data_IF_446265301935
#
_entry.id   IF_446265301935
#
_cell.length_a   1.000
_cell.length_b   1.000
_cell.length_c   1.000
_cell.angle_alpha   90.00
_cell.angle_beta   90.00
_cell.angle_gamma   90.00
#
_symmetry.space_group_name_H-M   'P 1'
#
loop_
_entity.id
_entity.type
_entity.pdbx_description
1 polymer ?
#
# COMPACT_ATOMS: atom_id res chain seq x y z
N UNK A 1 -15.89 -17.66 51.16
CA UNK A 1 -15.51 -18.91 50.49
C UNK A 1 -15.98 -18.50 48.83
N UNK A 2 -15.26 -18.33 48.11
CA UNK A 2 -15.84 -18.84 46.36
C UNK A 2 -16.64 -17.58 45.51
N UNK A 3 -15.81 -17.23 45.41
CA UNK A 3 -15.95 -15.95 43.68
C UNK A 3 -15.57 -16.94 42.77
N UNK A 4 -16.51 -17.13 41.98
CA UNK A 4 -15.94 -17.74 40.27
C UNK A 4 -16.06 -16.76 39.46
N UNK A 5 -14.56 -16.73 39.03
CA UNK A 5 -13.84 -16.05 38.11
C UNK A 5 -14.45 -16.58 36.85
N UNK A 6 -14.87 -15.74 36.45
CA UNK A 6 -14.74 -15.56 34.45
C UNK A 6 -13.83 -15.18 33.38
N UNK A 7 -13.65 -16.20 33.25
CA UNK A 7 -12.17 -16.03 31.91
C UNK A 7 -12.67 -15.06 31.00
N UNK A 8 -11.81 -14.05 30.90
CA UNK A 8 -11.95 -13.03 29.57
C UNK A 8 -10.91 -14.02 28.66
N UNK A 9 -11.71 -14.58 27.51
CA UNK A 9 -10.97 -15.01 26.40
C UNK A 9 -10.64 -13.73 25.67
N UNK A 10 -9.63 -13.14 25.42
CA UNK A 10 -8.86 -12.18 24.68
C UNK A 10 -8.38 -13.12 23.19
N UNK A 11 -9.45 -12.70 21.93
CA UNK A 11 -8.90 -13.12 20.88
C UNK A 11 -7.87 -11.88 20.49
N UNK A 12 -6.48 -11.61 19.88
CA UNK A 12 -6.59 -10.80 19.18
C UNK A 12 -6.42 -10.70 17.74
N UNK A 13 -7.51 -9.76 17.59
CA UNK A 13 -7.24 -9.76 15.69
C UNK A 13 -6.02 -8.98 15.57
N UNK A 14 -5.40 -9.84 14.15
CA UNK A 14 -4.34 -9.21 13.24
C UNK A 14 -5.31 -8.15 12.56
N UNK A 15 -4.63 -7.36 12.61
CA UNK A 15 -5.16 -5.93 11.43
C UNK A 15 -3.95 -5.67 10.41
N UNK A 16 -4.17 -6.01 9.19
CA UNK A 16 -3.59 -5.60 7.95
C UNK A 16 -4.24 -4.47 7.45
N UNK A 17 -4.44 -3.12 7.96
CA UNK A 17 -4.66 -2.08 7.25
C UNK A 17 -3.39 -1.25 7.05
N UNK A 18 -3.49 -0.96 6.38
CA UNK A 18 -2.29 -0.14 5.45
C UNK A 18 -2.76 0.42 4.28
N UNK A 19 -2.94 2.04 4.08
CA UNK A 19 -3.38 3.19 3.11
C UNK A 19 -2.33 4.60 3.25
N UNK A 20 -1.92 4.92 1.99
CA UNK A 20 -1.21 6.15 2.38
C UNK A 20 -1.61 7.35 2.30
N UNK A 21 -1.31 8.09 2.20
CA UNK A 21 -2.47 9.30 2.27
C UNK A 21 -1.21 10.56 1.73
N UNK A 22 -1.22 11.55 0.63
CA UNK A 22 -0.60 12.64 0.05
C UNK A 22 -1.41 13.72 0.54
N UNK A 23 -0.81 14.89 1.21
CA UNK A 23 -1.23 16.27 1.83
C UNK A 23 -0.04 17.21 0.99
N UNK A 24 -0.60 18.40 0.70
CA UNK A 24 0.20 19.34 -0.09
C UNK A 24 1.30 20.00 1.14
N UNK A 25 1.66 20.56 0.00
CA UNK A 25 3.09 21.15 0.91
C UNK A 25 2.78 22.52 1.98
N UNK A 26 3.31 22.67 2.73
CA UNK A 26 3.81 24.33 3.28
C UNK A 26 4.75 24.91 3.65
N UNK A 27 4.60 26.27 3.92
CA UNK A 27 5.55 26.92 3.88
C UNK A 27 6.91 26.50 4.62
N UNK A 28 6.66 26.04 5.55
CA UNK A 28 7.78 25.28 6.96
C UNK A 28 8.44 23.71 5.91
N UNK A 29 8.38 24.15 4.69
CA UNK A 29 9.26 23.03 3.75
C UNK A 29 10.70 23.46 3.74
N UNK A 30 10.68 24.82 3.43
CA UNK A 30 12.29 25.28 2.77
C UNK A 30 12.73 25.39 4.35
N UNK A 31 12.52 25.15 5.37
CA UNK A 31 13.61 25.02 6.33
C UNK A 31 13.95 23.57 6.59
N UNK A 32 13.16 22.61 5.80
CA UNK A 32 13.40 21.06 6.32
C UNK A 32 14.53 20.68 5.01
N UNK A 33 13.90 21.35 4.19
CA UNK A 33 15.25 21.41 2.89
C UNK A 33 16.89 21.56 3.50
N UNK A 34 16.92 22.53 3.98
CA UNK A 34 18.62 22.84 5.05
C UNK A 34 19.06 21.74 5.40
N UNK A 35 18.20 21.76 6.35
CA UNK A 35 18.56 20.29 7.94
C UNK A 35 18.64 19.22 7.59
N UNK A 36 17.98 18.97 6.27
CA UNK A 36 18.54 17.43 5.42
C UNK A 36 19.59 17.44 4.78
N UNK A 37 19.98 18.18 4.32
CA UNK A 37 21.43 18.31 3.46
C UNK A 37 22.59 18.65 4.22
N UNK A 38 22.94 19.04 5.69
CA UNK A 38 23.54 18.39 6.68
C UNK A 38 23.80 17.50 7.52
N UNK A 39 22.93 16.78 7.45
CA UNK A 39 22.76 14.80 8.15
C UNK A 39 23.31 14.18 6.93
N UNK A 40 23.55 14.36 5.63
CA UNK A 40 23.68 13.74 4.86
C UNK A 40 25.62 13.17 5.00
N UNK A 41 26.28 14.50 5.78
CA UNK A 41 27.83 14.08 5.80
C UNK A 41 28.31 13.17 6.75
N UNK A 42 27.40 12.93 8.20
CA UNK A 42 28.18 12.72 9.62
C UNK A 42 27.70 11.29 9.63
N UNK A 43 26.77 10.23 8.94
CA UNK A 43 26.90 9.02 9.76
C UNK A 43 27.60 8.29 8.72
N UNK A 44 28.09 8.18 7.50
CA UNK A 44 29.07 7.33 7.03
C UNK A 44 30.37 7.00 8.05
N UNK A 45 30.57 7.85 8.88
CA UNK A 45 32.10 7.61 9.48
C UNK A 45 31.52 6.61 10.78
N UNK A 46 30.59 6.35 11.37
CA UNK A 46 30.59 5.77 13.01
C UNK A 46 30.04 4.03 12.68
N UNK A 47 29.74 3.58 11.07
CA UNK A 47 29.44 2.26 11.00
C UNK A 47 30.55 1.96 10.24
N UNK A 48 31.74 2.00 9.87
CA UNK A 48 33.41 1.42 9.40
C UNK A 48 33.66 0.63 10.77
N UNK A 49 33.74 1.41 11.58
CA UNK A 49 34.83 0.43 12.80
C UNK A 49 34.12 -0.33 13.82
N UNK A 50 32.80 -1.22 13.15
CA UNK A 50 32.23 -2.34 14.16
C UNK A 50 31.92 -3.67 13.14
N UNK A 51 32.22 -3.72 12.50
CA UNK A 51 32.07 -4.86 11.48
C UNK A 51 33.54 -5.02 10.48
N UNK A 52 34.80 -4.54 10.81
CA UNK A 52 36.05 -4.88 10.41
C UNK A 52 36.80 -6.15 10.21
N UNK A 53 36.02 -7.15 10.98
CA UNK A 53 36.18 -8.37 11.50
C UNK A 53 35.03 -9.90 10.45
N UNK A 54 35.08 -9.35 9.19
CA UNK A 54 34.48 -10.66 8.32
C UNK A 54 36.09 -10.61 7.09
N UNK A 55 36.44 -11.81 7.45
CA UNK A 55 37.88 -12.09 6.14
C UNK A 55 37.94 -11.60 5.18
N UNK A 56 38.51 -11.36 4.21
CA UNK A 56 38.91 -10.94 2.61
C UNK A 56 38.47 -12.00 2.21
N UNK A 57 37.29 -12.59 1.20
CA UNK A 57 37.10 -13.64 0.50
C UNK A 57 37.48 -12.96 -1.04
N UNK A 58 38.20 -13.23 -1.48
CA UNK A 58 38.51 -12.98 -3.10
C UNK A 58 37.34 -12.94 -3.41
N UNK A 59 36.79 -12.11 -3.97
CA UNK A 59 35.27 -11.61 -5.11
C UNK A 59 35.91 -12.48 -6.13
N UNK A 60 35.05 -13.59 -6.33
CA UNK A 60 34.95 -14.44 -7.82
C UNK A 60 34.09 -13.43 -8.19
N UNK A 61 34.33 -13.57 -10.00
CA UNK A 61 33.39 -12.99 -10.88
C UNK A 61 31.62 -13.26 -10.50
N UNK A 62 30.86 -11.66 -10.74
CA UNK A 62 29.45 -12.05 -10.33
C UNK A 62 28.94 -13.35 -11.55
N UNK A 63 28.02 -14.29 -11.47
CA UNK A 63 27.91 -15.08 -12.60
C UNK A 63 27.16 -14.07 -13.15
N UNK A 64 26.70 -14.58 -14.60
CA UNK A 64 26.06 -13.46 -15.66
C UNK A 64 24.86 -13.72 -14.93
N UNK A 65 23.60 -12.60 -14.84
CA UNK A 65 22.54 -12.65 -14.86
C UNK A 65 21.68 -13.66 -15.52
N UNK A 66 20.81 -14.33 -14.95
CA UNK A 66 19.60 -14.77 -16.03
C UNK A 66 19.36 -14.33 -17.06
N UNK A 67 19.12 -14.62 -17.76
CA UNK A 67 18.58 -13.89 -19.10
C UNK A 67 16.80 -13.59 -18.66
N UNK A 68 16.75 -12.22 -18.78
CA UNK A 68 15.25 -12.04 -18.41
C UNK A 68 14.16 -12.17 -19.24
N UNK A 69 12.87 -13.13 -18.31
CA UNK A 69 11.97 -13.66 -18.93
C UNK A 69 11.31 -12.04 -18.68
N UNK A 70 10.28 -11.68 -20.01
CA UNK A 70 9.33 -10.84 -20.23
C UNK A 70 8.70 -10.52 -18.74
N UNK A 71 9.06 -9.30 -18.53
CA UNK A 71 8.24 -8.70 -17.59
C UNK A 71 6.99 -8.64 -17.59
N UNK A 72 6.10 -9.17 -16.66
CA UNK A 72 5.00 -9.13 -16.41
C UNK A 72 4.13 -7.64 -17.17
N UNK A 73 3.62 -8.05 -17.68
CA UNK A 73 2.74 -6.47 -17.94
C UNK A 73 2.02 -6.23 -17.04
N UNK A 74 2.19 -4.89 -16.76
CA UNK A 74 1.49 -4.04 -15.75
C UNK A 74 -0.14 -3.48 -16.21
N UNK A 75 -1.17 -3.92 -15.71
CA UNK A 75 -2.50 -3.70 -16.57
C UNK A 75 -2.87 -2.18 -15.52
N UNK A 76 -3.24 -0.82 -16.35
CA UNK A 76 -3.75 -0.02 -15.91
C UNK A 76 -5.08 0.01 -16.26
N UNK A 77 -6.08 0.20 -15.00
CA UNK A 77 -7.68 0.28 -15.49
C UNK A 77 -8.69 1.37 -14.63
N UNK A 78 -9.75 0.95 -15.14
CA UNK A 78 -10.75 1.86 -13.98
C UNK A 78 -11.36 0.94 -13.57
N UNK A 79 -11.97 -0.17 -12.21
CA UNK A 79 -12.29 -1.00 -11.94
C UNK A 79 -13.78 -0.82 -11.11
N UNK A 80 -14.76 -1.56 -12.05
CA UNK A 80 -16.00 -1.36 -11.68
C UNK A 80 -16.90 -1.97 -10.62
N UNK A 81 -15.87 -3.10 -9.57
CA UNK A 81 -16.03 -3.16 -8.58
C UNK A 81 -15.70 -2.24 -7.93
N UNK A 82 -14.16 -1.70 -7.82
CA UNK A 82 -14.16 -0.23 -6.98
C UNK A 82 -15.25 1.13 -6.90
N UNK A 83 -15.33 1.27 -8.02
CA UNK A 83 -16.67 2.38 -8.61
C UNK A 83 -17.48 2.18 -7.83
N UNK A 84 -18.02 0.81 -7.80
CA UNK A 84 -19.50 0.62 -7.13
C UNK A 84 -19.35 0.48 -5.63
N UNK A 85 -18.51 0.13 -4.95
CA UNK A 85 -18.33 0.52 -3.79
C UNK A 85 -18.30 1.68 -3.38
N UNK A 86 -17.64 2.56 -3.93
CA UNK A 86 -17.50 3.83 -4.07
C UNK A 86 -18.55 4.61 -3.78
N UNK A 87 -19.43 4.60 -4.73
CA UNK A 87 -20.64 5.45 -5.24
C UNK A 87 -21.37 4.91 -4.29
N UNK A 88 -21.76 3.50 -3.51
CA UNK A 88 -22.37 3.22 -2.47
C UNK A 88 -21.93 3.94 -1.29
N UNK A 89 -21.12 4.08 -0.79
CA UNK A 89 -20.17 4.52 0.16
C UNK A 89 -20.69 6.04 0.22
N UNK A 90 -20.31 6.85 -0.59
CA UNK A 90 -21.05 7.95 -1.14
C UNK A 90 -22.53 8.56 -1.14
N UNK A 91 -23.42 7.47 -1.21
CA UNK A 91 -24.68 7.62 -0.62
C UNK A 91 -24.83 7.07 0.74
N UNK A 92 -23.88 6.44 1.49
CA UNK A 92 -24.05 6.28 2.92
C UNK A 92 -23.39 7.14 3.81
N UNK A 93 -22.84 8.58 2.97
CA UNK A 93 -22.28 9.80 3.83
C UNK A 93 -20.80 9.85 4.14
N UNK A 94 -20.24 9.03 3.13
CA UNK A 94 -18.37 8.57 3.17
C UNK A 94 -18.31 7.64 3.66
N UNK A 95 -17.15 7.12 3.97
CA UNK A 95 -15.95 6.75 4.84
C UNK A 95 -14.86 6.61 4.79
N UNK A 96 -14.07 6.32 5.68
CA UNK A 96 -12.78 6.47 5.86
C UNK A 96 -12.13 6.05 4.53
N UNK A 97 -11.15 6.53 3.39
CA UNK A 97 -11.05 6.28 2.56
C UNK A 97 -11.54 6.08 1.01
N UNK A 98 -12.74 6.45 1.46
CA UNK A 98 -13.66 6.02 0.36
C UNK A 98 -14.18 7.27 -0.36
N UNK A 99 -13.83 8.22 -0.09
CA UNK A 99 -14.12 9.71 -0.51
C UNK A 99 -13.17 10.20 -1.09
N UNK A 100 -13.14 10.83 -1.72
CA UNK A 100 -11.85 11.42 -3.44
C UNK A 100 -11.86 13.03 -2.37
N UNK A 101 -10.51 13.50 -2.77
CA UNK A 101 -10.02 14.57 -2.31
C UNK A 101 -10.38 16.14 -3.91
N UNK A 102 -10.56 15.74 -5.09
CA UNK A 102 -11.12 16.83 -5.83
C UNK A 102 -12.06 16.38 -6.77
N UNK A 103 -13.32 17.38 -6.66
CA UNK A 103 -14.05 17.28 -7.56
C UNK A 103 -13.91 17.38 -8.99
N UNK A 104 -14.77 16.77 -9.53
CA UNK A 104 -14.60 16.38 -11.62
C UNK A 104 -15.42 16.02 -12.24
N UNK A 105 -15.39 16.23 -13.62
CA UNK A 105 -16.71 16.11 -14.58
C UNK A 105 -17.26 14.41 -14.15
N UNK A 106 -16.26 13.47 -14.14
CA UNK A 106 -16.63 12.23 -13.65
C UNK A 106 -17.47 12.23 -12.32
N UNK A 107 -16.93 12.91 -11.21
CA UNK A 107 -17.60 12.56 -9.91
C UNK A 107 -18.99 13.69 -9.79
N UNK A 108 -19.25 14.64 -10.54
CA UNK A 108 -20.43 15.16 -10.73
C UNK A 108 -21.06 14.12 -11.17
N UNK A 109 -20.93 13.80 -12.36
CA UNK A 109 -21.92 12.29 -13.19
C UNK A 109 -22.15 11.44 -11.86
N UNK A 110 -21.57 10.48 -11.67
CA UNK A 110 -21.84 9.93 -10.28
C UNK A 110 -22.48 9.81 -9.17
N UNK A 111 -22.50 11.60 -8.78
CA UNK A 111 -23.66 11.68 -7.85
C UNK A 111 -24.75 11.98 -8.20
N UNK A 112 -24.89 12.23 -9.12
CA UNK A 112 -26.03 12.94 -10.30
C UNK A 112 -27.12 11.19 -11.25
N UNK A 113 -26.11 10.63 -10.62
CA UNK A 113 -26.79 9.19 -11.35
C UNK A 113 -26.86 8.46 -10.13
N UNK A 114 -26.24 8.31 -8.98
CA UNK A 114 -26.23 7.67 -7.57
C UNK A 114 -27.49 8.72 -6.85
N UNK A 115 -27.81 9.95 -6.92
CA UNK A 115 -28.65 10.48 -5.77
C UNK A 115 -30.11 10.06 -5.67
N UNK A 116 -30.39 9.34 -6.65
CA UNK A 116 -31.90 8.99 -6.75
C UNK A 116 -32.09 7.99 -5.99
N UNK A 117 -30.93 7.36 -5.72
CA UNK A 117 -31.10 5.88 -5.28
C UNK A 117 -30.61 6.15 -3.24
N UNK A 118 -30.46 7.00 -3.07
CA UNK A 118 -29.74 6.77 -1.39
C UNK A 118 -30.72 6.62 -0.49
N UNK A 119 -31.95 6.08 -0.80
CA UNK A 119 -32.92 5.39 -0.01
C UNK A 119 -32.91 3.77 -0.40
N UNK A 120 -32.04 3.22 -1.47
CA UNK A 120 -31.72 1.82 -1.48
C UNK A 120 -31.19 0.97 -0.25
N UNK A 121 -31.68 -0.16 -0.20
CA UNK A 121 -31.06 -1.12 0.76
C UNK A 121 -29.56 -1.30 1.00
N UNK A 122 -29.42 -1.62 0.02
CA UNK A 122 -27.52 -1.71 -0.05
C UNK A 122 -27.02 0.03 0.77
N UNK A 123 -27.25 0.68 0.59
CA UNK A 123 -27.15 2.21 1.56
C UNK A 123 -27.26 1.83 2.99
N UNK A 124 -28.21 2.00 3.50
CA UNK A 124 -28.47 1.45 5.15
C UNK A 124 -27.82 -0.16 5.51
N UNK A 125 -27.40 -1.15 4.26
CA UNK A 125 -26.33 -2.25 4.61
C UNK A 125 -25.30 -1.42 4.56
N UNK A 126 -24.46 -1.03 4.22
CA UNK A 126 -23.08 -0.45 4.37
C UNK A 126 -22.81 0.18 5.13
N UNK A 127 -23.45 0.95 5.72
CA UNK A 127 -23.72 1.79 6.85
C UNK A 127 -23.83 1.27 8.16
N UNK A 128 -24.63 -0.01 8.23
CA UNK A 128 -24.22 -1.16 9.26
C UNK A 128 -22.77 -1.42 9.63
N UNK A 129 -22.43 -1.35 8.65
CA UNK A 129 -20.90 -1.98 8.61
C UNK A 129 -19.92 -1.30 9.24
N UNK A 130 -19.37 -1.65 10.80
CA UNK A 130 -18.46 -0.19 11.38
C UNK A 130 -16.97 -0.97 10.76
N UNK A 131 -16.74 -1.94 10.24
CA UNK A 131 -15.00 -2.07 10.01
C UNK A 131 -14.94 -1.31 8.45
N UNK A 132 -15.89 -0.86 8.30
CA UNK A 132 -15.56 -0.80 6.45
C UNK A 132 -15.02 0.74 6.23
N UNK A 133 -13.81 0.72 6.21
CA UNK A 133 -12.69 2.05 6.31
C UNK A 133 -11.24 1.28 5.66
N UNK A 134 -10.73 2.24 5.05
CA UNK A 134 -9.53 1.81 4.23
C UNK A 134 -9.53 0.59 3.16
N UNK A 135 -8.88 -0.15 2.83
CA UNK A 135 -8.04 -1.37 1.82
C UNK A 135 -9.69 -2.69 2.36
N UNK A 136 -9.78 -2.34 3.46
CA UNK A 136 -10.72 -3.75 3.80
C UNK A 136 -11.93 -3.78 2.86
N UNK A 137 -12.84 -2.81 2.28
CA UNK A 137 -13.55 -3.27 1.24
C UNK A 137 -13.37 -3.47 0.03
N UNK A 138 -12.08 -3.11 -0.48
CA UNK A 138 -11.33 -3.33 -1.98
C UNK A 138 -11.06 -4.90 -1.72
N UNK A 139 -9.80 -5.21 -0.56
CA UNK A 139 -9.67 -6.64 -0.07
C UNK A 139 -10.88 -7.40 -0.37
N UNK A 140 -11.97 -7.24 0.27
CA UNK A 140 -12.93 -7.92 -0.17
C UNK A 140 -13.49 -8.29 -1.49
N UNK A 141 -13.42 -7.03 -1.90
CA UNK A 141 -14.86 -6.76 -3.60
C UNK A 141 -13.82 -7.62 -4.71
N UNK A 142 -12.45 -7.50 -4.83
CA UNK A 142 -11.88 -8.03 -5.90
C UNK A 142 -11.81 -9.77 -5.69
N UNK A 143 -11.90 -10.19 -4.87
CA UNK A 143 -12.56 -11.64 -4.73
C UNK A 143 -13.78 -12.07 -5.53
N UNK A 144 -14.48 -11.38 -5.93
CA UNK A 144 -15.26 -11.65 -6.94
C UNK A 144 -15.39 -10.82 -8.23
N UNK A 145 -16.19 -11.45 -9.39
CA UNK A 145 -15.68 -11.04 -10.89
C UNK A 145 -16.44 -9.87 -10.53
N UNK A 146 -17.33 -9.11 -12.03
CA UNK A 146 -17.56 -8.11 -11.98
C UNK A 146 -18.64 -7.59 -11.79
N UNK A 147 -19.35 -6.45 -11.28
CA UNK A 147 -21.31 -6.24 -11.33
C UNK A 147 -21.92 -6.80 -12.33
N UNK A 148 -23.24 -7.01 -12.69
CA UNK A 148 -23.97 -7.32 -11.43
C UNK A 148 -23.83 -8.50 -10.89
N UNK A 149 -22.90 -9.40 -11.14
CA UNK A 149 -22.80 -10.84 -10.80
C UNK A 149 -21.94 -11.02 -9.90
N UNK A 150 -20.98 -10.45 -9.78
CA UNK A 150 -20.10 -10.83 -8.48
C UNK A 150 -19.85 -12.18 -8.04
N UNK A 151 -19.44 -12.95 -8.80
CA UNK A 151 -19.23 -14.23 -8.99
C UNK A 151 -18.17 -14.60 -8.24
N UNK A 152 -17.82 -15.12 -7.40
CA UNK A 152 -16.49 -15.46 -6.39
C UNK A 152 -15.65 -16.30 -7.00
N UNK A 153 -14.49 -15.61 -7.33
CA UNK A 153 -13.03 -15.84 -7.85
C UNK A 153 -12.29 -16.43 -7.51
N UNK A 154 -11.98 -16.11 -5.74
CA UNK A 154 -11.12 -16.11 -4.85
C UNK A 154 -11.80 -16.22 -3.61
N UNK A 155 -11.21 -17.10 -2.70
CA UNK A 155 -11.58 -16.77 -1.32
C UNK A 155 -11.38 -15.58 -0.57
N UNK A 156 -12.79 -15.28 0.34
CA UNK A 156 -12.02 -13.57 0.95
C UNK A 156 -11.20 -13.75 2.28
N UNK A 157 -9.82 -12.93 2.13
CA UNK A 157 -9.23 -13.19 3.18
C UNK A 157 -10.10 -12.60 4.86
N UNK A 158 -9.85 -13.63 5.89
CA UNK A 158 -10.46 -13.80 7.10
C UNK A 158 -10.37 -12.38 7.69
N UNK A 159 -9.20 -11.57 7.82
CA UNK A 159 -8.87 -10.35 8.03
C UNK A 159 -10.46 -9.34 6.95
N UNK A 160 -10.40 -8.97 6.19
CA UNK A 160 -11.64 -8.72 5.57
C UNK A 160 -12.96 -9.55 5.41
N UNK A 161 -13.29 -10.35 6.28
CA UNK A 161 -14.46 -11.03 6.21
C UNK A 161 -14.51 -9.96 7.50
N UNK A 162 -13.62 -10.33 9.19
CA UNK A 162 -13.98 -9.97 9.99
C UNK A 162 -14.04 -8.59 10.17
N UNK A 163 -13.64 -7.18 8.92
CA UNK A 163 -13.74 -6.23 9.68
C UNK A 163 -15.35 -5.69 9.01
N UNK A 164 -16.06 -6.59 7.71
CA UNK A 164 -17.00 -6.69 7.48
C UNK A 164 -18.51 -6.83 7.94
N UNK A 165 -18.14 -7.53 9.44
CA UNK A 165 -18.38 -7.94 10.41
C UNK A 165 -18.70 -9.61 10.73
N UNK A 166 -17.77 -10.20 9.47
CA UNK A 166 -18.11 -11.87 9.63
C UNK A 166 -19.12 -12.37 8.45
N UNK A 167 -18.64 -13.79 8.17
CA UNK A 167 -19.05 -13.97 6.85
C UNK A 167 -20.65 -13.87 6.38
N UNK A 168 -21.47 -13.92 7.55
CA UNK A 168 -23.21 -13.48 7.00
C UNK A 168 -23.26 -12.15 6.59
N UNK A 169 -22.63 -11.07 7.17
CA UNK A 169 -22.51 -9.49 6.78
C UNK A 169 -21.67 -9.47 5.85
N UNK A 170 -20.52 -10.32 5.40
CA UNK A 170 -20.05 -9.89 3.98
C UNK A 170 -20.81 -10.72 2.94
N UNK A 171 -21.10 -11.85 3.15
CA UNK A 171 -22.37 -12.44 2.18
C UNK A 171 -23.24 -11.32 1.83
N UNK A 172 -24.29 -11.03 2.85
CA UNK A 172 -25.37 -9.88 2.50
C UNK A 172 -25.08 -8.75 2.32
N UNK A 173 -23.51 -8.29 2.47
CA UNK A 173 -23.11 -6.88 1.74
C UNK A 173 -22.85 -7.27 0.56
N UNK A 174 -22.35 -8.45 0.13
CA UNK A 174 -21.86 -8.39 -1.33
C UNK A 174 -23.71 -8.96 -1.90
N UNK A 175 -24.68 -9.32 -1.85
CA UNK A 175 -25.87 -9.22 -1.93
C UNK A 175 -26.59 -8.22 -2.74
N UNK A 176 -26.34 -7.20 -1.12
CA UNK A 176 -27.03 -5.76 -1.54
C UNK A 176 -26.29 -5.24 -2.76
N UNK A 177 -24.88 -5.41 -3.04
CA UNK A 177 -24.22 -4.92 -4.05
C UNK A 177 -25.03 -5.20 -5.31
N UNK A 178 -24.66 -6.65 -5.25
CA UNK A 178 -25.65 -7.28 -6.80
C UNK A 178 -26.87 -6.91 -6.86
N UNK A 179 -28.03 -6.52 -5.89
CA UNK A 179 -28.91 -6.01 -6.08
C UNK A 179 -28.69 -4.17 -6.88
N UNK A 180 -28.23 -3.66 -5.78
CA UNK A 180 -28.09 -2.36 -6.07
C UNK A 180 -27.41 -1.97 -7.44
N UNK A 181 -26.54 -2.42 -7.90
CA UNK A 181 -26.23 -2.84 -9.47
C UNK A 181 -27.06 -2.90 -10.77
N UNK A 182 -27.85 -4.26 -10.14
CA UNK A 182 -29.02 -4.37 -10.96
C UNK A 182 -30.27 -3.45 -11.11
N UNK A 183 -30.58 -2.72 -10.09
CA UNK A 183 -32.02 -1.67 -9.78
C UNK A 183 -31.76 -0.62 -10.09
N UNK A 184 -30.32 0.14 -9.94
CA UNK A 184 -30.19 0.99 -10.42
C UNK A 184 -29.05 0.66 -12.16
N UNK A 185 -28.76 0.05 -12.61
CA UNK A 185 -28.50 -0.34 -14.10
C UNK A 185 -26.84 0.13 -13.92
N UNK A 186 -25.91 -0.23 -12.88
CA UNK A 186 -24.91 0.46 -12.61
C UNK A 186 -23.98 0.34 -14.17
N UNK A 187 -23.84 -0.70 -14.39
CA UNK A 187 -23.05 -1.09 -15.45
C UNK A 187 -23.31 -0.44 -16.62
N UNK A 188 -24.69 0.28 -16.88
CA UNK A 188 -24.80 1.07 -18.15
C UNK A 188 -24.44 2.82 -18.34
N UNK A 189 -24.64 2.93 -16.32
CA UNK A 189 -24.15 3.95 -15.97
C UNK A 189 -22.45 4.02 -16.27
N UNK A 190 -21.72 3.08 -15.70
CA UNK A 190 -20.30 2.62 -15.80
C UNK A 190 -19.51 3.05 -17.32
N UNK A 191 -20.38 1.94 -18.26
CA UNK A 191 -20.00 2.20 -19.58
C UNK A 191 -20.38 3.97 -20.20
N UNK A 192 -21.69 4.72 -19.94
CA UNK A 192 -21.71 5.78 -20.08
C UNK A 192 -20.64 6.75 -19.92
N UNK A 193 -19.86 6.17 -18.84
CA UNK A 193 -18.91 7.46 -18.29
C UNK A 193 -17.24 6.52 -18.78
N UNK A 194 -17.14 5.43 -20.10
CA UNK A 194 -15.90 5.03 -20.90
C UNK A 194 -15.36 6.18 -21.22
N UNK A 195 -15.89 6.89 -21.73
CA UNK A 195 -15.44 8.63 -22.53
C UNK A 195 -14.32 9.07 -21.52
N UNK A 196 -15.02 9.20 -20.07
CA UNK A 196 -13.97 9.97 -19.06
C UNK A 196 -13.10 8.90 -18.70
N UNK A 197 -12.90 7.95 -18.81
CA UNK A 197 -12.47 6.79 -18.47
C UNK A 197 -11.22 6.64 -19.22
N UNK A 198 -11.29 6.96 -20.38
CA UNK A 198 -10.64 6.92 -21.53
C UNK A 198 -9.70 7.50 -21.77
N UNK A 199 -10.22 9.04 -21.17
CA UNK A 199 -9.20 10.12 -20.86
C UNK A 199 -8.25 10.01 -20.05
N UNK A 200 -8.18 9.69 -18.89
CA UNK A 200 -7.81 9.33 -17.65
C UNK A 200 -6.81 8.28 -17.58
N UNK A 201 -6.94 7.01 -18.73
CA UNK A 201 -6.27 6.26 -18.68
C UNK A 201 -4.69 6.57 -20.03
N UNK A 202 -5.61 7.40 -20.88
CA UNK A 202 -4.54 8.07 -21.58
C UNK A 202 -3.96 8.86 -21.09
N UNK A 203 -4.16 9.29 -20.39
CA UNK A 203 -3.71 10.68 -19.45
C UNK A 203 -1.97 10.05 -18.50
N UNK A 204 -2.72 8.63 -17.96
CA UNK A 204 -2.07 8.33 -16.97
C UNK A 204 -0.99 7.12 -17.75
N UNK A 205 -1.33 6.52 -18.49
CA UNK A 205 -0.46 5.72 -19.68
C UNK A 205 0.91 6.79 -20.43
N UNK A 206 0.33 7.95 -21.04
CA UNK A 206 0.96 8.81 -21.42
C UNK A 206 1.72 9.54 -20.09
N UNK A 207 1.70 9.72 -18.94
CA UNK A 207 2.77 10.27 -18.14
C UNK A 207 3.95 8.70 -18.01
N UNK A 208 3.18 7.88 -17.65
CA UNK A 208 4.15 6.71 -17.17
C UNK A 208 5.01 6.58 -18.41
N UNK A 209 5.18 6.76 -20.02
CA UNK A 209 5.84 6.69 -21.09
C UNK A 209 6.22 4.69 -20.54
N UNK A 210 7.16 5.13 -20.95
CA UNK A 210 8.64 3.90 -20.74
C UNK A 210 8.80 3.21 -19.23
N UNK A 211 8.21 3.53 -18.60
CA UNK A 211 8.08 4.04 -17.27
C UNK A 211 8.27 2.60 -16.68
N UNK A 212 9.50 1.01 -16.19
CA UNK A 212 9.11 -0.07 -16.04
C UNK A 212 8.86 -0.12 -14.54
N UNK A 213 7.54 -0.26 -13.54
CA UNK A 213 7.32 -0.54 -12.18
C UNK A 213 6.95 -2.07 -12.10
N UNK A 214 7.20 -2.88 -13.10
CA UNK A 214 7.42 -4.55 -12.45
C UNK A 214 8.58 -5.02 -12.62
N UNK A 215 9.44 -4.86 -13.33
CA UNK A 215 10.98 -5.35 -13.40
C UNK A 215 11.74 -5.21 -12.30
N UNK A 216 11.85 -3.80 -11.90
CA UNK A 216 12.41 -3.28 -10.75
C UNK A 216 12.11 -3.95 -9.21
N UNK A 217 11.03 -4.00 -8.76
CA UNK A 217 9.96 -4.83 -8.06
C UNK A 217 10.65 -6.13 -8.13
N UNK A 218 9.80 -6.67 -9.04
CA UNK A 218 10.24 -8.76 -8.89
C UNK A 218 12.06 -8.74 -9.03
N UNK A 219 12.79 -7.56 -9.94
CA UNK A 219 13.93 -8.19 -9.46
C UNK A 219 14.55 -8.17 -7.96
N UNK A 220 14.40 -6.77 -7.39
CA UNK A 220 14.62 -6.27 -5.62
C UNK A 220 13.90 -7.47 -4.63
N UNK A 221 12.51 -7.86 -4.97
CA UNK A 221 12.04 -8.40 -3.58
C UNK A 221 12.54 -10.45 -4.41
N UNK A 222 13.04 -10.63 -5.62
CA UNK A 222 13.60 -11.74 -6.10
C UNK A 222 12.24 -12.55 -6.42
N UNK A 223 11.39 -11.72 -6.99
CA UNK A 223 10.14 -12.70 -7.63
C UNK A 223 9.63 -13.29 -8.74
N UNK A 224 9.22 -14.61 -8.76
CA UNK A 224 8.83 -14.84 -10.18
C UNK A 224 7.41 -13.78 -10.72
N UNK A 225 7.43 -13.71 -12.28
CA UNK A 225 6.85 -13.03 -12.35
C UNK A 225 5.01 -12.94 -12.10
N UNK A 226 4.89 -12.30 -11.38
CA UNK A 226 3.03 -12.06 -11.21
C UNK A 226 2.49 -11.15 -11.81
N UNK A 227 1.05 -11.10 -11.37
CA UNK A 227 0.04 -10.63 -12.30
C UNK A 227 -0.20 -9.07 -11.26
N UNK A 228 -0.07 -8.07 -12.30
CA UNK A 228 0.04 -6.43 -11.88
C UNK A 228 -0.83 -5.37 -12.46
N UNK A 229 -1.90 -4.94 -11.36
CA UNK A 229 -2.79 -3.78 -11.74
C UNK A 229 -2.35 -2.58 -10.75
N UNK A 230 -2.76 -1.77 -11.95
CA UNK A 230 -2.97 -0.19 -11.02
C UNK A 230 -4.03 0.39 -11.35
N UNK A 231 -5.59 0.23 -10.36
CA UNK A 231 -6.52 0.71 -10.59
C UNK A 231 -6.46 1.77 -9.96
N UNK A 232 -6.82 2.97 -11.39
CA UNK A 232 -7.42 4.42 -11.30
C UNK A 232 -8.64 4.75 -10.58
N UNK A 233 -9.08 5.37 -9.20
CA UNK A 233 -10.30 5.22 -8.61
C UNK A 233 -10.26 6.28 -8.43
N UNK A 234 -11.05 6.92 -9.09
CA UNK A 234 -11.43 8.67 -8.98
C UNK A 234 -12.21 8.85 -7.99
N UNK A 235 -13.21 8.07 -7.41
CA UNK A 235 -14.30 7.96 -5.95
C UNK A 235 -13.23 7.44 -4.84
N UNK A 236 -12.01 7.30 -4.72
CA UNK A 236 -11.50 7.08 -3.24
C UNK A 236 -10.38 7.81 -2.77
N UNK A 237 -10.10 8.23 -1.68
CA UNK A 237 -8.78 9.55 -1.12
C UNK A 237 -7.80 9.28 -1.88
N UNK A 238 -6.71 10.96 -1.97
CA UNK A 238 -5.42 10.81 -2.60
C UNK A 238 -4.78 10.05 -1.82
N UNK A 239 -4.11 8.91 -2.08
CA UNK A 239 -3.58 8.30 -1.71
C UNK A 239 -3.72 6.44 -2.66
N UNK A 240 -3.24 5.56 -1.94
CA UNK A 240 -3.66 3.85 -2.54
C UNK A 240 -4.04 2.85 -1.50
N UNK A 241 -4.63 1.98 -1.96
CA UNK A 241 -4.77 0.60 -1.19
C UNK A 241 -3.90 -0.61 -2.09
N UNK A 242 -3.21 -1.36 -1.05
CA UNK A 242 -2.91 -2.79 -1.95
C UNK A 242 -3.05 -3.98 -1.42
N UNK A 243 -4.22 -4.20 -1.97
CA UNK A 243 -5.01 -5.69 -1.56
C UNK A 243 -3.97 -6.31 -2.68
N UNK A 244 -4.32 -7.83 -2.61
CA UNK A 244 -3.99 -8.82 -3.41
C UNK A 244 -5.07 -9.93 -3.70
N UNK A 245 -4.98 -10.75 -4.23
CA UNK A 245 -5.95 -11.73 -4.91
C UNK A 245 -5.08 -13.10 -5.39
N UNK A 246 -5.05 -14.42 -5.05
CA UNK A 246 -4.32 -15.42 -5.21
C UNK A 246 -5.18 -16.28 -6.25
N UNK A 247 -4.30 -16.90 -7.46
CA UNK A 247 -4.80 -16.97 -8.68
C UNK A 247 -4.73 -18.66 -8.94
N UNK A 248 -5.88 -18.73 -9.45
CA UNK A 248 -5.35 -20.50 -9.67
C UNK A 248 -4.34 -21.49 -10.30
N UNK A 249 -3.63 -20.60 -11.31
CA UNK A 249 -2.39 -20.50 -11.67
C UNK A 249 -1.19 -20.48 -10.80
N UNK A 250 -1.65 -19.79 -9.68
CA UNK A 250 -0.08 -20.45 -8.16
C UNK A 250 0.58 -18.89 -8.36
N UNK A 251 -0.06 -18.04 -9.12
CA UNK A 251 0.68 -15.83 -8.85
C UNK A 251 -0.31 -15.72 -7.68
N UNK A 252 0.01 -14.93 -7.67
CA UNK A 252 -0.49 -13.75 -6.98
C UNK A 252 -0.74 -12.24 -8.00
N UNK A 253 -2.18 -11.88 -8.07
CA UNK A 253 -2.38 -10.42 -8.84
C UNK A 253 -2.81 -9.20 -7.67
N UNK A 254 -1.62 -8.39 -7.66
CA UNK A 254 -0.68 -7.38 -6.75
C UNK A 254 -2.07 -5.99 -7.58
N UNK A 255 -2.53 -5.47 -6.69
CA UNK A 255 -3.38 -4.34 -6.99
C UNK A 255 -2.31 -3.19 -6.40
N UNK A 256 -2.41 -1.74 -7.29
CA UNK A 256 -2.32 -0.86 -6.92
C UNK A 256 -3.81 0.27 -6.64
N UNK A 257 -4.37 0.35 -5.82
CA UNK A 257 -5.78 0.80 -6.01
C UNK A 257 -5.55 2.46 -5.54
N UNK A 258 -5.62 3.32 -6.85
CA UNK A 258 -4.43 4.50 -6.45
C UNK A 258 -5.61 5.48 -6.74
N UNK A 259 -5.90 6.58 -5.50
CA UNK A 259 -6.70 7.24 -5.57
C UNK A 259 -6.41 9.04 -6.42
N UNK A 260 -7.27 10.13 -7.09
CA UNK A 260 -6.57 10.87 -7.93
C UNK A 260 -5.94 12.00 -6.75
N UNK A 261 -4.45 12.10 -7.68
CA UNK A 261 -3.31 13.30 -6.87
C UNK A 261 -4.41 14.55 -6.95
N UNK A 262 -4.74 14.82 -7.70
CA UNK A 262 -5.56 16.26 -8.23
C UNK A 262 -6.42 16.03 -9.74
N UNK A 263 -6.79 17.78 -10.26
CA UNK A 263 -7.31 17.42 -11.31
C UNK A 263 -6.65 18.89 -12.23
N UNK A 264 -6.50 18.33 -13.59
CA UNK A 264 -5.60 19.17 -14.68
C UNK A 264 -6.90 18.99 -15.81
N UNK A 265 -7.07 20.36 -16.40
CA UNK A 265 -7.66 20.35 -17.47
C UNK A 265 -9.36 19.78 -17.69
N UNK A 266 -10.11 19.47 -16.30
CA UNK A 266 -10.78 19.13 -16.36
C UNK A 266 -10.98 17.33 -16.02
N UNK A 267 -9.58 16.69 -16.02
CA UNK A 267 -9.34 15.29 -16.22
C UNK A 267 -8.36 15.19 -14.50
N UNK A 268 -9.22 14.23 -14.13
CA UNK A 268 -8.13 13.86 -13.06
C UNK A 268 -6.46 12.97 -13.60
N UNK A 269 -5.92 13.86 -12.54
CA UNK A 269 -4.33 13.89 -12.22
C UNK A 269 -3.86 12.54 -11.11
N UNK A 270 -3.02 11.56 -11.46
CA UNK A 270 -2.75 10.34 -10.93
C UNK A 270 -1.64 10.94 -10.45
N UNK A 271 -0.81 11.96 -10.48
CA UNK A 271 0.70 12.12 -10.46
C UNK A 271 1.96 11.54 -11.35
N UNK A 272 2.75 12.22 -11.15
CA UNK A 272 4.01 11.74 -12.40
C UNK A 272 4.52 10.39 -11.90
N UNK A 273 5.25 9.95 -13.10
CA UNK A 273 5.77 8.60 -13.38
C UNK A 273 6.11 7.87 -12.18
N UNK A 274 7.16 8.61 -11.51
CA UNK A 274 7.64 8.83 -10.14
C UNK A 274 7.34 7.90 -8.93
N UNK A 275 6.03 9.05 -8.76
CA UNK A 275 5.11 8.98 -7.79
C UNK A 275 4.31 7.70 -7.81
N UNK A 276 3.48 7.84 -9.17
CA UNK A 276 3.06 6.18 -9.37
C UNK A 276 3.39 5.02 -9.19
N UNK A 277 4.72 4.99 -9.88
CA UNK A 277 6.19 3.84 -9.66
C UNK A 277 5.78 3.64 -7.97
N UNK A 278 6.22 4.86 -6.99
CA UNK A 278 6.60 4.91 -5.76
C UNK A 278 5.21 4.25 -4.81
N UNK A 279 3.85 4.45 -5.07
CA UNK A 279 2.71 4.10 -4.80
C UNK A 279 2.77 2.85 -5.07
N UNK A 280 3.00 2.02 -6.18
CA UNK A 280 2.81 0.71 -6.93
C UNK A 280 3.79 -0.05 -6.34
N UNK A 281 5.23 0.37 -6.04
CA UNK A 281 6.34 -0.34 -5.35
C UNK A 281 5.78 -0.62 -3.72
N UNK A 282 5.01 0.80 -2.55
CA UNK A 282 4.12 0.65 -1.57
C UNK A 282 3.58 -0.50 -1.45
N UNK A 283 2.41 -0.13 -2.18
CA UNK A 283 1.30 -1.47 -1.94
C UNK A 283 1.57 -2.94 -2.60
N UNK A 284 2.39 -3.06 -3.83
CA UNK A 284 2.85 -4.52 -3.49
C UNK A 284 3.52 -4.83 -2.85
N UNK A 285 4.81 -4.42 -1.67
CA UNK A 285 5.32 -4.22 -1.07
C UNK A 285 4.96 -4.90 -0.10
N UNK A 286 3.63 -4.36 0.77
CA UNK A 286 2.83 -5.18 1.56
C UNK A 286 2.19 -6.40 1.49
N UNK A 287 2.13 -6.61 0.52
CA UNK A 287 2.08 -8.33 -0.33
C UNK A 287 3.03 -9.53 0.28
N UNK A 288 4.36 -8.79 0.42
CA UNK A 288 5.19 -9.25 0.36
C UNK A 288 6.10 -9.08 1.72
N UNK A 289 5.93 -7.90 2.42
CA UNK A 289 6.44 -7.73 3.73
C UNK A 289 5.34 -8.11 4.53
N UNK A 290 4.20 -8.22 4.50
CA UNK A 290 3.19 -8.43 5.89
C UNK A 290 3.32 -9.90 6.35
N UNK A 291 3.20 -10.54 5.38
CA UNK A 291 3.26 -12.01 5.48
C UNK A 291 4.25 -12.59 6.05
N UNK A 292 5.97 -12.06 5.70
CA UNK A 292 7.19 -12.51 6.42
C UNK A 292 7.07 -11.63 7.62
N UNK A 293 6.79 -10.63 8.01
CA UNK A 293 6.71 -9.94 9.45
C UNK A 293 5.48 -11.06 10.46
N UNK A 294 4.72 -10.97 9.85
CA UNK A 294 3.61 -11.95 10.75
C UNK A 294 4.21 -13.39 11.02
N UNK A 295 5.02 -14.23 10.06
CA UNK A 295 6.02 -15.06 10.39
C UNK A 295 6.70 -15.17 11.24
N UNK A 296 7.43 -13.98 11.58
CA UNK A 296 8.40 -13.67 12.32
C UNK A 296 7.94 -12.77 13.29
N UNK A 297 6.86 -13.14 14.34
CA UNK A 297 6.18 -11.76 14.98
C UNK A 297 6.92 -11.36 16.34
N UNK A 298 7.09 -12.88 16.81
CA UNK A 298 8.37 -12.96 18.26
C UNK A 298 9.38 -12.12 17.93
N UNK A 299 10.47 -12.27 16.71
CA UNK A 299 11.41 -11.49 16.44
C UNK A 299 11.01 -9.97 16.20
N UNK A 300 9.89 -9.64 15.63
CA UNK A 300 9.58 -8.46 15.61
C UNK A 300 9.10 -7.51 16.59
N UNK A 301 8.63 -8.39 17.49
CA UNK A 301 8.10 -7.74 19.48
C UNK A 301 9.40 -7.27 19.89
N UNK A 302 10.53 -8.35 19.49
CA UNK A 302 11.58 -7.90 20.38
C UNK A 302 11.95 -6.18 20.01
N UNK A 303 11.98 -5.47 19.20
CA UNK A 303 12.13 -4.08 18.75
C UNK A 303 10.64 -3.12 19.11
N UNK A 304 9.79 -3.72 19.73
CA UNK A 304 8.94 -3.16 20.28
C UNK A 304 8.44 -2.01 20.85
N UNK A 305 10.16 -1.63 21.73
CA UNK A 305 10.15 -0.49 22.34
C UNK A 305 10.71 0.80 21.49
N UNK A 306 10.73 0.56 20.14
CA UNK A 306 10.88 1.46 18.99
C UNK A 306 9.27 2.31 18.93
N UNK A 307 8.42 1.38 19.10
CA UNK A 307 6.57 2.01 19.10
C UNK A 307 6.45 3.36 19.80
N UNK A 308 7.06 3.42 21.31
CA UNK A 308 6.19 4.65 21.99
C UNK A 308 6.69 5.74 22.12
N UNK A 309 7.59 6.08 21.72
CA UNK A 309 7.93 7.41 21.26
C UNK A 309 7.24 8.07 19.70
N UNK A 310 6.74 7.45 19.09
CA UNK A 310 5.95 7.93 17.65
C UNK A 310 4.55 7.16 18.07
N UNK A 311 4.53 6.41 19.18
CA UNK A 311 2.75 5.84 19.16
C UNK A 311 1.17 6.50 18.72
N UNK A 312 1.64 7.80 19.15
CA UNK A 312 0.16 8.96 19.09
C UNK A 312 0.09 9.11 17.83
N UNK A 313 1.62 9.83 16.90
CA UNK A 313 1.42 10.20 15.66
C UNK A 313 1.11 8.91 15.00
N UNK A 314 1.26 7.91 15.10
CA UNK A 314 0.57 6.26 14.47
C UNK A 314 -0.35 6.20 14.49
N UNK A 315 -0.86 6.08 15.80
CA UNK A 315 -1.99 6.13 16.26
C UNK A 315 -3.25 7.29 15.01
N UNK A 316 -3.25 8.45 15.19
CA UNK A 316 -3.36 9.36 14.33
C UNK A 316 -3.19 9.04 12.97
N UNK A 317 -2.25 8.55 12.54
CA UNK A 317 -2.23 7.67 11.07
C UNK A 317 -2.66 6.00 10.48
N UNK A 318 -3.46 5.99 11.68
CA UNK A 318 -4.02 4.43 11.79
C UNK A 318 -2.99 3.52 11.73
N UNK A 319 -2.18 3.52 12.23
CA UNK A 319 -1.30 2.78 12.45
C UNK A 319 -1.24 2.12 14.16
N UNK A 320 -2.51 1.22 14.72
CA UNK A 320 -2.69 1.29 15.78
C UNK A 320 -1.74 0.39 17.17
N UNK A 321 -0.39 -0.41 16.64
CA UNK A 321 0.66 -1.23 17.22
C UNK A 321 2.01 -0.67 16.30
N UNK A 322 3.08 -1.70 17.19
CA UNK A 322 4.28 -2.00 16.59
C UNK A 322 4.15 -2.68 15.36
N UNK A 323 3.55 -3.93 15.44
CA UNK A 323 3.56 -4.48 13.71
C UNK A 323 3.14 -3.78 12.75
N UNK A 324 2.03 -3.29 12.80
CA UNK A 324 1.82 -2.25 11.82
C UNK A 324 2.20 -1.07 11.35
N UNK A 325 3.02 -0.27 12.63
CA UNK A 325 4.33 0.51 12.33
C UNK A 325 5.26 -0.33 11.71
N UNK A 326 5.75 -1.15 11.89
CA UNK A 326 7.05 -1.67 11.63
C UNK A 326 6.91 -2.27 9.98
N UNK A 327 5.92 -2.70 9.35
CA UNK A 327 5.15 -3.38 8.37
C UNK A 327 5.78 -2.17 7.44
N UNK A 328 4.95 -1.52 7.92
CA UNK A 328 4.74 0.77 6.64
C UNK A 328 6.65 0.58 6.81
N UNK A 329 6.92 0.49 8.09
CA UNK A 329 8.37 1.34 7.69
C UNK A 329 9.25 0.42 6.61
N UNK A 330 9.37 -0.49 6.88
CA UNK A 330 10.07 -1.78 5.88
C UNK A 330 9.37 -1.78 4.82
N UNK A 331 8.45 -1.84 4.27
CA UNK A 331 7.73 -1.46 3.01
C UNK A 331 7.96 -0.22 2.87
N UNK A 332 8.21 1.05 3.09
CA UNK A 332 8.74 2.15 2.92
C UNK A 332 10.47 2.17 2.40
N UNK A 333 11.39 1.56 3.28
CA UNK A 333 12.47 1.51 2.95
C UNK A 333 12.40 0.93 1.97
N UNK A 334 11.86 -0.28 1.57
CA UNK A 334 12.12 -0.86 0.36
C UNK A 334 11.73 0.02 -0.55
N UNK A 335 10.62 0.73 -0.66
CA UNK A 335 10.39 1.97 -1.78
C UNK A 335 11.33 2.85 -1.93
N UNK A 336 12.10 3.52 -0.95
CA UNK A 336 13.12 4.45 -0.78
C UNK A 336 14.11 3.80 -1.58
N UNK A 337 14.50 2.75 -1.35
CA UNK A 337 15.73 1.97 -2.14
C UNK A 337 15.59 1.51 -3.76
N UNK A 338 14.08 1.38 -3.88
CA UNK A 338 13.86 1.12 -5.33
C UNK A 338 13.65 2.76 -5.95
N UNK A 339 13.20 4.07 -5.07
CA UNK A 339 13.26 4.87 -5.68
C UNK A 339 15.24 5.22 -6.34
N UNK A 340 16.07 5.18 -5.35
CA UNK A 340 17.43 5.21 -5.49
C UNK A 340 18.22 4.87 -6.31
N UNK A 341 17.34 3.64 -7.34
CA UNK A 341 18.16 2.57 -7.87
C UNK A 341 17.29 2.71 -9.34
N UNK A 342 16.18 3.42 -9.39
CA UNK A 342 15.60 3.06 -10.39
C UNK A 342 15.48 4.81 -11.06
N UNK A 343 15.13 5.78 -10.18
CA UNK A 343 15.06 6.64 -10.90
C UNK A 343 16.75 7.82 -11.00
N UNK A 344 16.60 8.90 -11.74
CA UNK A 344 17.93 9.76 -11.10
C UNK A 344 17.63 11.14 -10.96
N UNK A 345 17.86 12.02 -10.33
CA UNK A 345 18.04 13.74 -10.35
C UNK A 345 16.51 13.97 -9.54
N UNK A 346 15.74 14.72 -10.28
CA UNK A 346 14.52 15.35 -9.80
C UNK A 346 13.16 13.98 -9.76
N UNK A 347 13.47 13.10 -10.83
CA UNK A 347 12.73 11.80 -10.65
C UNK A 347 12.31 11.07 -9.34
N UNK A 348 13.84 11.13 -9.16
CA UNK A 348 14.46 10.21 -7.57
C UNK A 348 13.98 10.99 -6.20
N UNK A 349 13.54 12.53 -6.60
CA UNK A 349 13.26 13.13 -5.46
C UNK A 349 12.19 13.34 -5.53
N UNK A 350 11.07 13.38 -6.62
CA UNK A 350 9.45 13.05 -6.61
C UNK A 350 9.53 11.89 -6.22
N UNK A 351 9.94 10.85 -6.48
CA UNK A 351 9.71 9.24 -5.87
C UNK A 351 10.10 9.34 -3.91
N UNK A 352 10.90 9.45 -3.80
CA UNK A 352 11.39 9.65 -2.52
C UNK A 352 10.25 10.62 -1.75
N UNK A 353 9.87 11.80 -2.26
CA UNK A 353 8.86 12.80 -1.72
C UNK A 353 7.80 12.07 -1.46
N UNK A 354 7.37 11.48 -2.03
CA UNK A 354 5.87 10.74 -2.78
C UNK A 354 5.92 9.52 -1.47
N UNK A 355 6.78 9.41 -0.82
CA UNK A 355 6.91 8.07 0.08
C UNK A 355 6.84 9.31 1.52
N UNK A 356 7.20 10.12 1.47
CA UNK A 356 7.31 11.08 2.51
C UNK A 356 6.73 12.40 3.37
N UNK A 357 6.25 12.86 2.18
CA UNK A 357 5.19 13.91 2.31
C UNK A 357 4.03 13.02 2.90
N UNK A 358 3.52 14.25 4.08
CA UNK A 358 2.56 13.55 5.30
C UNK A 358 1.98 12.52 6.27
N UNK A 359 2.33 13.31 7.41
CA UNK A 359 2.01 12.63 8.62
C UNK A 359 2.60 11.31 9.90
N UNK A 360 3.80 10.51 8.98
CA UNK A 360 4.37 9.97 9.27
C UNK A 360 6.00 9.95 10.44
N UNK A 361 5.94 10.20 11.32
CA UNK A 361 7.10 10.60 11.96
C UNK A 361 7.81 9.12 12.55
N UNK A 362 8.42 8.05 11.41
CA UNK A 362 9.08 7.21 11.88
C UNK A 362 10.02 7.58 13.16
N UNK A 363 10.40 9.04 12.96
CA UNK A 363 11.86 9.11 14.09
C UNK A 363 13.17 8.95 13.31
N UNK A 364 13.12 8.86 11.93
CA UNK A 364 14.22 8.93 11.33
C UNK A 364 14.98 7.27 10.91
N UNK A 365 14.22 6.33 11.38
CA UNK A 365 15.10 4.98 11.24
C UNK A 365 14.22 4.52 10.19
N UNK A 366 13.27 4.54 9.19
CA UNK A 366 12.95 4.57 8.23
C UNK A 366 14.09 4.65 7.25
N UNK A 367 14.81 5.43 6.96
CA UNK A 367 15.88 6.42 6.70
C UNK A 367 16.83 5.43 6.53
N UNK A 368 17.37 5.19 8.56
CA UNK A 368 18.29 4.20 8.59
C UNK A 368 18.33 2.72 7.77
N UNK A 369 17.01 2.21 7.98
CA UNK A 369 16.94 0.88 7.29
C UNK A 369 17.23 1.04 5.58
N UNK A 370 16.65 2.02 5.13
CA UNK A 370 17.06 2.16 3.58
C UNK A 370 18.19 2.42 3.36
N UNK A 371 19.15 3.47 4.11
CA UNK A 371 20.53 3.82 3.80
C UNK A 371 21.52 2.36 4.39
N UNK A 372 21.14 1.58 5.44
CA UNK A 372 21.70 0.22 5.50
C UNK A 372 21.58 -0.50 4.27
N UNK A 373 20.41 -0.51 3.83
CA UNK A 373 20.03 -2.31 2.79
C UNK A 373 20.50 -1.38 1.52
N UNK A 374 20.54 0.24 1.19
CA UNK A 374 21.45 0.09 0.03
C UNK A 374 22.68 0.09 0.24
N UNK A 375 23.47 0.18 1.30
CA UNK A 375 24.69 -0.32 1.37
C UNK A 375 25.26 -1.66 1.98
N UNK A 376 24.36 -2.40 2.00
CA UNK A 376 24.47 -3.66 2.76
C UNK A 376 23.97 -5.27 1.83
N UNK A 377 22.35 -5.32 1.49
CA UNK A 377 21.43 -6.05 0.86
C UNK A 377 21.96 -6.08 -0.36
N UNK A 378 22.26 -4.82 -1.30
CA UNK A 378 23.17 -4.94 -2.90
C UNK A 378 24.31 -5.61 -2.96
N UNK A 379 25.44 -5.44 -1.61
CA UNK A 379 26.58 -5.33 -1.95
C UNK A 379 26.43 -6.79 -1.49
N UNK A 380 25.74 -7.67 -0.79
CA UNK A 380 26.00 -9.35 -0.91
C UNK A 380 24.61 -9.74 -1.73
N UNK A 381 23.99 -8.77 -1.84
CA UNK A 381 22.38 -10.03 -2.86
C UNK A 381 22.76 -11.35 -3.46
N UNK A 382 24.09 -11.74 -3.61
CA UNK A 382 24.57 -12.84 -4.24
C UNK A 382 24.11 -13.71 -2.99
N UNK A 383 24.34 -13.40 -1.24
CA UNK A 383 24.04 -14.30 -0.35
C UNK A 383 22.48 -14.49 -0.04
N UNK A 384 22.10 -13.75 -0.42
CA UNK A 384 20.43 -13.44 -0.03
C UNK A 384 19.89 -12.97 -1.01
N UNK A 385 19.38 -14.03 -2.08
CA UNK A 385 18.80 -14.33 -3.56
C UNK A 385 17.37 -13.52 -3.49
N UNK A 386 16.83 -13.33 -2.46
CA UNK A 386 15.20 -13.03 -2.46
C UNK A 386 15.20 -11.66 -1.17
N UNK A 387 14.04 -11.20 -1.23
CA UNK A 387 13.90 -10.07 0.04
C UNK A 387 13.66 -11.07 1.07
N UNK A 388 13.19 -12.25 1.24
CA UNK A 388 12.56 -13.32 1.91
C UNK A 388 13.93 -13.88 2.85
N UNK A 389 14.46 -14.09 2.10
CA UNK A 389 15.95 -14.54 2.81
C UNK A 389 16.95 -13.72 3.14
N UNK A 390 16.80 -12.21 2.92
CA UNK A 390 17.34 -11.10 3.97
C UNK A 390 16.49 -10.68 4.81
N UNK A 391 15.05 -10.68 4.72
CA UNK A 391 14.15 -9.79 5.80
C UNK A 391 14.30 -10.09 7.33
N UNK A 392 15.07 -11.64 7.72
CA UNK A 392 16.16 -11.80 8.99
C UNK A 392 16.83 -10.85 9.28
N UNK A 393 17.58 -10.21 8.80
CA UNK A 393 18.53 -8.95 8.84
C UNK A 393 17.73 -7.19 9.17
N UNK A 394 17.04 -7.65 8.25
CA UNK A 394 16.10 -6.28 8.52
C UNK A 394 15.38 -6.00 10.05
N UNK A 395 15.09 -7.06 10.46
CA UNK A 395 14.42 -7.42 12.12
C UNK A 395 15.74 -7.04 13.10
N UNK A 396 16.63 -7.91 12.93
CA UNK A 396 18.16 -7.77 13.62
C UNK A 396 18.38 -6.08 13.47
N UNK A 397 18.21 -5.26 12.42
CA UNK A 397 18.53 -4.00 12.21
C UNK A 397 17.37 -3.38 13.19
N UNK A 398 16.24 -3.28 13.32
CA UNK A 398 15.10 -2.73 14.20
C UNK A 398 15.57 -3.02 15.43
N UNK A 399 16.00 -3.94 15.96
CA UNK A 399 16.52 -4.80 16.96
C UNK A 399 18.03 -3.92 18.15
N UNK A 400 18.34 -4.00 17.02
CA UNK A 400 19.97 -3.26 17.17
C UNK A 400 19.49 -1.55 17.36
N UNK A 401 18.61 -0.66 16.51
CA UNK A 401 17.91 0.43 16.92
C UNK A 401 17.23 0.12 17.87
N UNK A 402 16.63 -0.41 18.78
CA UNK A 402 16.13 -0.64 19.77
C UNK A 402 16.95 -0.57 20.87
N UNK A 403 17.83 -1.32 20.89
CA UNK A 403 19.17 -1.64 22.10
C UNK A 403 19.19 -0.05 22.27
N UNK A 404 19.91 0.38 20.63
CA UNK A 404 20.68 1.83 20.72
C UNK A 404 20.18 3.22 21.60
N UNK A 405 18.80 2.87 22.01
CA UNK A 405 17.76 3.78 22.79
C UNK A 405 18.28 3.83 23.95
N UNK A 406 18.41 2.46 24.52
CA UNK A 406 18.20 2.03 26.11
C UNK A 406 19.50 2.33 26.60
N UNK A 407 20.45 2.68 26.10
CA UNK A 407 21.80 3.30 26.46
C UNK A 407 22.14 4.71 26.17
N UNK A 408 21.18 5.20 25.89
CA UNK A 408 20.98 6.80 25.43
C UNK A 408 19.82 7.38 26.07
#
# INVERSE_FOLDING_TARGET
MGMSERSAARGGLMTSSTCVFVNPPTTSEFVFRSRLMSRFARIAAVWCSAFVLIGAATAAEPPPAPLSTPAAALEIAVDPRIELVAAVSYLAGGRDGWSPRSESPYREAMKAWAEPYRKHPAVARLRAIQGFAYSYPAQAILHFGPPPAFEPIAPVPQDAIDAIGGPRAMDAWVRSLREFARDTRYMAFYRSQQPQFDKMLARARATLGETDIVGPFERFYGLQPQRYSVILAPNILAGAFGPNVALPDGRHHFYNIQGAAGLVDGVLDFGQAASIASLGWHEFGHTVVNPLDAAQSTKLEMSASLYAPIADDMRAAAYPNWQVAANEALVRANVLHLCRTVFVADAAITCIESQLTGSVVFDGYVYRIADFRTAYYERFRAKWPTYADFHPIDLQVLELLAASRRTS
#
